data_IF_903757029913
#
_entry.id   IF_903757029913
#
_cell.length_a   1.000
_cell.length_b   1.000
_cell.length_c   1.000
_cell.angle_alpha   90.00
_cell.angle_beta   90.00
_cell.angle_gamma   90.00
#
_symmetry.space_group_name_H-M   'P 1'
#
loop_
_entity.id
_entity.type
_entity.pdbx_description
1 polymer ?
#
# COMPACT_ATOMS: atom_id res chain seq x y z
N UNK A 1 -15.91 -20.46 4.91
CA UNK A 1 -15.75 -20.61 3.72
C UNK A 1 -14.24 -19.59 2.97
N UNK A 2 -12.89 -20.30 3.13
CA UNK A 2 -12.08 -19.62 2.71
C UNK A 2 -11.94 -20.07 1.49
N UNK A 3 -12.65 -19.30 0.40
CA UNK A 3 -12.69 -19.49 -1.33
C UNK A 3 -10.84 -19.02 -0.94
N UNK A 4 -10.25 -19.99 -1.86
CA UNK A 4 -8.74 -19.87 -2.12
C UNK A 4 -8.82 -18.16 -3.19
N UNK A 5 -7.93 -17.16 -3.32
CA UNK A 5 -7.79 -16.43 -3.24
C UNK A 5 -7.51 -17.30 -5.21
N UNK A 6 -8.93 -16.79 -5.68
CA UNK A 6 -9.05 -16.63 -7.81
C UNK A 6 -8.03 -15.82 -7.81
N UNK A 7 -6.69 -16.14 -8.64
CA UNK A 7 -5.74 -15.07 -8.48
C UNK A 7 -6.46 -14.16 -9.64
N UNK A 8 -6.83 -13.20 -9.89
CA UNK A 8 -7.79 -12.43 -10.30
C UNK A 8 -6.80 -11.64 -11.51
N UNK A 9 -6.69 -12.23 -12.45
CA UNK A 9 -5.71 -12.11 -13.96
C UNK A 9 -5.88 -9.98 -13.85
N UNK A 10 -7.54 -9.78 -13.64
CA UNK A 10 -7.57 -8.72 -14.07
C UNK A 10 -6.94 -7.33 -12.78
N UNK A 11 -6.37 -7.79 -11.70
CA UNK A 11 -5.02 -7.07 -10.90
C UNK A 11 -3.37 -6.86 -11.30
N UNK A 12 -3.53 -8.20 -12.14
CA UNK A 12 -2.04 -8.28 -12.87
C UNK A 12 -2.19 -7.26 -13.91
N UNK A 13 -3.33 -7.07 -14.65
CA UNK A 13 -3.67 -6.21 -16.07
C UNK A 13 -3.53 -4.68 -15.28
N UNK A 14 -3.86 -4.67 -14.12
CA UNK A 14 -4.17 -3.08 -13.78
C UNK A 14 -2.75 -2.91 -13.19
N UNK A 15 -2.18 -3.76 -12.50
CA UNK A 15 -0.55 -3.27 -12.15
C UNK A 15 0.41 -3.38 -13.39
N UNK A 16 -0.07 -4.26 -14.79
CA UNK A 16 0.43 -3.98 -15.87
C UNK A 16 0.40 -2.66 -16.12
N UNK A 17 -1.12 -1.90 -16.83
CA UNK A 17 -1.45 -1.00 -17.00
C UNK A 17 -0.46 0.39 -16.65
N UNK A 18 -0.45 0.15 -15.17
CA UNK A 18 0.07 1.44 -14.32
C UNK A 18 1.90 1.20 -14.70
N UNK A 19 2.13 -0.30 -14.40
CA UNK A 19 3.67 0.11 -15.36
C UNK A 19 3.71 0.28 -16.49
N UNK A 20 3.14 0.58 -17.71
CA UNK A 20 3.82 1.19 -18.72
C UNK A 20 2.72 2.25 -18.51
N UNK A 21 1.83 2.80 -18.01
CA UNK A 21 2.33 4.22 -18.00
C UNK A 21 3.29 5.21 -17.08
N UNK A 22 4.29 4.24 -15.95
CA UNK A 22 5.14 4.66 -15.42
C UNK A 22 6.41 4.68 -16.37
N UNK A 23 6.54 4.18 -17.09
CA UNK A 23 7.28 3.81 -18.34
C UNK A 23 7.42 4.58 -18.99
N UNK A 24 5.83 5.04 -19.66
CA UNK A 24 5.65 6.41 -20.56
C UNK A 24 6.30 7.70 -19.93
N UNK A 25 5.80 7.73 -18.73
CA UNK A 25 6.12 9.20 -18.22
C UNK A 25 7.62 9.38 -17.85
N UNK A 26 8.01 8.86 -17.90
CA UNK A 26 9.92 8.47 -17.81
C UNK A 26 10.40 10.19 -19.24
N UNK A 27 11.01 10.84 -18.31
CA UNK A 27 12.06 12.09 -19.10
C UNK A 27 12.83 11.55 -20.05
N UNK A 28 13.43 10.87 -19.50
CA UNK A 28 15.13 10.10 -20.02
C UNK A 28 14.63 8.98 -19.44
N UNK A 29 15.54 7.83 -20.67
CA UNK A 29 15.60 6.38 -20.44
C UNK A 29 16.65 5.84 -19.49
N UNK A 30 16.64 6.91 -18.65
CA UNK A 30 18.34 6.44 -17.58
C UNK A 30 17.77 5.69 -16.37
N UNK A 31 18.25 4.69 -15.80
CA UNK A 31 18.28 4.04 -14.70
C UNK A 31 17.87 4.26 -13.21
N UNK A 32 18.35 5.63 -13.11
CA UNK A 32 17.99 6.96 -11.84
C UNK A 32 16.38 7.40 -12.39
N UNK A 33 16.46 7.76 -13.64
CA UNK A 33 14.94 7.75 -14.08
C UNK A 33 14.37 6.81 -13.40
N UNK A 34 13.97 5.92 -13.75
CA UNK A 34 13.12 4.68 -14.01
C UNK A 34 13.01 4.39 -12.39
N UNK A 35 13.82 4.46 -11.62
CA UNK A 35 14.13 4.10 -10.07
C UNK A 35 12.98 5.14 -9.79
N UNK A 36 13.35 6.48 -9.57
CA UNK A 36 12.83 7.65 -9.33
C UNK A 36 11.24 7.86 -9.94
N UNK A 37 10.60 7.65 -10.82
CA UNK A 37 9.36 7.61 -11.23
C UNK A 37 8.92 5.70 -10.69
N UNK A 38 9.36 4.66 -10.69
CA UNK A 38 8.64 3.66 -10.17
C UNK A 38 8.25 4.10 -8.21
N UNK A 39 9.46 4.38 -8.08
CA UNK A 39 9.23 4.78 -6.61
C UNK A 39 8.17 5.96 -6.26
N UNK A 40 7.51 6.82 -7.10
CA UNK A 40 6.85 7.65 -6.89
C UNK A 40 5.62 7.35 -7.14
N UNK A 41 5.43 6.33 -8.65
CA UNK A 41 4.04 6.33 -8.82
C UNK A 41 3.41 4.89 -8.80
N UNK A 42 4.61 4.04 -8.74
CA UNK A 42 3.87 2.54 -8.49
C UNK A 42 3.20 2.70 -7.54
N UNK A 43 3.68 2.69 -6.01
CA UNK A 43 2.51 2.85 -4.89
C UNK A 43 1.19 2.84 -4.96
N UNK A 44 1.08 3.84 -5.89
CA UNK A 44 -0.89 4.17 -6.29
C UNK A 44 -1.20 3.16 -6.42
N UNK A 45 -0.27 1.82 -6.95
CA UNK A 45 -1.18 0.53 -7.18
C UNK A 45 -1.57 -0.17 -5.75
N UNK A 46 -0.16 0.10 -5.01
CA UNK A 46 -0.24 -0.38 -3.73
C UNK A 46 -1.87 -0.11 -2.93
N UNK A 47 -1.62 1.33 -3.16
CA UNK A 47 -2.93 1.98 -2.19
C UNK A 47 -4.38 1.13 -3.08
N UNK A 48 -4.67 1.74 -4.27
CA UNK A 48 -6.01 0.94 -4.84
C UNK A 48 -6.38 -0.10 -4.35
N UNK A 49 -4.77 -1.51 -4.40
CA UNK A 49 -4.89 -2.69 -4.57
C UNK A 49 -5.63 -3.01 -3.08
N UNK A 50 -4.64 -2.68 -2.21
CA UNK A 50 -4.71 -2.37 -0.95
C UNK A 50 -6.12 -1.96 -0.47
N UNK A 51 -6.58 -0.79 -0.98
CA UNK A 51 -8.55 -0.79 -0.69
C UNK A 51 -9.42 -1.97 -1.09
N UNK A 52 -9.15 -2.36 -2.26
CA UNK A 52 -9.56 -3.61 -3.05
C UNK A 52 -10.24 -4.37 -1.94
N UNK A 53 -8.64 -4.85 -1.56
CA UNK A 53 -8.53 -6.25 -0.78
C UNK A 53 -9.00 -6.14 0.83
N UNK A 54 -8.70 -4.98 1.14
CA UNK A 54 -9.54 -4.77 2.72
C UNK A 54 -10.86 -4.30 2.73
N UNK A 55 -11.48 -3.67 1.80
CA UNK A 55 -12.65 -3.64 1.74
C UNK A 55 -13.79 -4.39 0.68
N UNK A 56 -13.39 -5.36 -0.14
CA UNK A 56 -14.04 -6.07 -0.46
C UNK A 56 -15.67 -6.52 -0.41
N UNK A 57 -15.49 -7.45 1.48
CA UNK A 57 -16.56 -7.40 2.18
C UNK A 57 -17.50 -6.66 2.40
N UNK A 58 -17.22 -5.05 2.93
CA UNK A 58 -18.17 -4.57 3.07
C UNK A 58 -18.75 -3.75 1.44
N UNK A 59 -18.17 -4.05 0.06
CA UNK A 59 -18.89 -3.72 -0.94
C UNK A 59 -20.16 -4.25 -1.02
N UNK A 60 -19.79 -5.92 -0.40
CA UNK A 60 -21.26 -6.63 -0.87
C UNK A 60 -22.23 -6.58 0.43
N UNK A 61 -21.97 -5.64 1.75
CA UNK A 61 -22.55 -5.86 2.67
C UNK A 61 -22.89 -7.33 3.40
N UNK A 62 -21.41 -8.06 3.58
CA UNK A 62 -21.40 -9.40 4.10
C UNK A 62 -20.37 -9.38 5.45
N UNK A 63 -20.03 -8.08 6.00
CA UNK A 63 -19.37 -8.09 6.82
C UNK A 63 -20.00 -8.43 8.11
N UNK A 64 -20.44 -8.12 8.65
CA UNK A 64 -21.47 -8.94 9.83
C UNK A 64 -21.60 -10.27 9.58
N UNK A 65 -22.25 -11.48 8.83
CA UNK A 65 -21.88 -12.45 8.24
C UNK A 65 -20.84 -13.07 8.58
N UNK A 66 -19.97 -12.43 7.96
CA UNK A 66 -18.62 -12.99 8.24
C UNK A 66 -17.88 -12.58 9.51
N UNK A 67 -17.99 -11.66 9.94
CA UNK A 67 -17.38 -11.59 11.54
C UNK A 67 -18.22 -12.60 12.45
N UNK A 68 -18.99 -12.78 12.47
CA UNK A 68 -19.77 -14.17 13.10
C UNK A 68 -19.06 -15.65 12.71
N UNK A 69 -18.92 -15.38 11.46
CA UNK A 69 -18.76 -16.82 10.60
C UNK A 69 -17.06 -17.26 11.13
N UNK A 70 -16.58 -15.92 11.06
CA UNK A 70 -14.92 -16.39 10.72
C UNK A 70 -14.25 -16.26 12.57
N UNK A 71 -14.05 -17.48 12.87
CA UNK A 71 -13.74 -17.84 14.02
C UNK A 71 -11.92 -17.08 14.20
N UNK A 72 -11.02 -17.16 13.11
CA UNK A 72 -9.81 -17.21 12.99
C UNK A 72 -8.89 -15.76 12.72
N UNK A 73 -9.89 -14.67 13.19
CA UNK A 73 -10.01 -13.26 12.45
C UNK A 73 -8.31 -12.65 12.36
N UNK A 74 -7.37 -13.32 13.20
CA UNK A 74 -6.31 -13.00 13.13
C UNK A 74 -5.74 -13.83 11.94
N UNK A 75 -5.92 -14.91 11.60
CA UNK A 75 -5.18 -15.78 9.94
C UNK A 75 -5.75 -15.16 8.44
N UNK A 76 -7.08 -14.36 8.85
CA UNK A 76 -7.60 -13.97 7.88
C UNK A 76 -6.89 -12.63 7.42
N UNK A 77 -7.03 -11.55 8.62
CA UNK A 77 -5.71 -10.97 8.39
C UNK A 77 -4.44 -10.91 7.92
N UNK A 78 -3.90 -11.62 8.61
CA UNK A 78 -2.10 -12.04 8.03
C UNK A 78 -2.51 -12.51 6.68
N UNK A 79 -3.54 -13.48 6.19
CA UNK A 79 -3.78 -14.26 4.53
C UNK A 79 -3.84 -12.73 3.88
N UNK A 80 -4.87 -11.79 3.91
CA UNK A 80 -4.71 -11.20 3.57
C UNK A 80 -3.81 -9.97 3.17
N UNK A 81 -2.97 -9.37 4.25
CA UNK A 81 -1.70 -8.95 3.87
C UNK A 81 -0.45 -9.64 3.33
N UNK A 82 -0.25 -11.11 3.30
CA UNK A 82 0.23 -11.33 2.71
C UNK A 82 0.18 -11.35 1.16
N UNK A 83 -1.27 -11.42 1.05
CA UNK A 83 -1.84 -11.83 -0.29
C UNK A 83 -1.38 -10.04 -0.82
N UNK A 84 -1.18 -9.18 -0.24
CA UNK A 84 -1.61 -7.87 -0.88
C UNK A 84 0.05 -7.82 -1.43
N UNK A 85 0.69 -8.10 -0.37
CA UNK A 85 2.21 -7.93 -0.90
C UNK A 85 2.99 -9.32 -1.83
N UNK A 86 2.71 -9.93 -1.98
CA UNK A 86 3.03 -11.26 -2.44
C UNK A 86 2.71 -10.24 -4.35
N UNK A 87 0.72 -9.57 -4.58
CA UNK A 87 1.46 -9.03 -5.55
C UNK A 87 1.72 -8.04 -6.13
N UNK A 88 2.09 -7.57 -5.22
CA UNK A 88 2.96 -6.32 -5.06
C UNK A 88 4.03 -6.38 -5.57
N UNK A 89 5.13 -7.40 -5.01
CA UNK A 89 6.18 -8.31 -5.32
C UNK A 89 6.36 -8.63 -7.07
N UNK A 90 5.17 -9.06 -6.93
CA UNK A 90 4.77 -9.44 -8.84
C UNK A 90 5.10 -8.36 -9.84
N UNK A 91 4.58 -7.29 -8.85
CA UNK A 91 3.88 -5.94 -10.41
C UNK A 91 5.92 -5.19 -9.93
N UNK A 92 6.52 -5.43 -8.91
CA UNK A 92 8.21 -4.75 -9.09
C UNK A 92 8.66 -5.60 -9.94
N UNK A 93 8.96 -6.89 -10.04
CA UNK A 93 9.39 -7.60 -11.07
C UNK A 93 9.19 -7.26 -12.37
N UNK A 94 8.01 -7.52 -12.60
CA UNK A 94 7.35 -7.34 -13.99
C UNK A 94 7.48 -6.15 -14.13
N UNK A 95 7.64 -4.88 -13.94
CA UNK A 95 8.13 -3.41 -14.15
C UNK A 95 9.69 -3.69 -14.48
N UNK A 96 10.75 -4.19 -13.62
CA UNK A 96 11.91 -4.08 -14.01
C UNK A 96 11.90 -4.99 -15.30
N UNK A 97 11.03 -5.85 -15.49
CA UNK A 97 11.28 -7.24 -16.77
C UNK A 97 10.56 -5.68 -17.59
N UNK A 98 10.15 -5.41 -18.06
CA UNK A 98 9.18 -4.18 -18.85
C UNK A 98 9.89 -2.94 -19.30
N UNK A 99 11.22 -2.22 -18.26
CA UNK A 99 12.26 -1.35 -18.21
C UNK A 99 13.34 -1.88 -19.47
N UNK A 100 14.12 -3.28 -18.79
CA UNK A 100 15.09 -3.79 -19.63
C UNK A 100 14.72 -4.17 -21.00
N UNK A 101 13.10 -4.89 -21.16
CA UNK A 101 12.93 -4.96 -22.85
C UNK A 101 12.28 -4.32 -23.90
N UNK A 102 11.87 -2.85 -22.80
CA UNK A 102 11.61 -1.36 -23.96
C UNK A 102 12.59 -0.81 -24.02
N UNK A 103 13.49 -0.37 -23.32
CA UNK A 103 14.48 0.71 -23.17
C UNK A 103 15.99 0.01 -23.70
N UNK A 104 16.28 -1.45 -23.93
CA UNK A 104 17.56 -2.46 -23.94
C UNK A 104 18.55 -1.60 -22.92
N UNK A 105 18.41 -1.36 -21.93
CA UNK A 105 19.32 -0.68 -20.66
C UNK A 105 18.79 -1.50 -19.68
N UNK A 106 20.37 -2.43 -19.48
CA UNK A 106 21.20 -2.87 -18.38
C UNK A 106 21.18 -2.09 -17.18
N UNK A 107 21.19 -2.56 -16.24
CA UNK A 107 21.16 -1.89 -14.88
C UNK A 107 22.69 -2.64 -14.46
N UNK A 108 23.75 -1.59 -13.83
CA UNK A 108 24.36 -2.26 -13.32
C UNK A 108 24.27 -2.82 -12.00
N UNK A 109 24.36 -4.18 -12.38
CA UNK A 109 24.23 -5.10 -11.51
C UNK A 109 24.16 -5.34 -10.04
N UNK A 110 24.55 -4.66 -9.48
CA UNK A 110 25.40 -4.53 -7.84
C UNK A 110 24.47 -3.31 -7.08
N UNK A 111 25.00 -2.27 -7.29
CA UNK A 111 24.18 -1.58 -6.74
C UNK A 111 22.56 -0.93 -6.61
N UNK A 112 22.42 -0.62 -8.46
CA UNK A 112 21.17 0.23 -8.48
C UNK A 112 20.08 -0.86 -8.59
N UNK A 113 19.94 -2.01 -8.61
CA UNK A 113 18.73 -3.15 -8.93
C UNK A 113 18.46 -3.35 -7.08
N UNK A 114 19.50 -3.80 -6.46
CA UNK A 114 19.30 -3.99 -4.72
C UNK A 114 18.73 -2.89 -4.18
N UNK A 115 19.40 -1.93 -4.25
CA UNK A 115 18.81 -0.13 -4.11
C UNK A 115 17.37 -0.24 -4.48
N UNK A 116 16.76 -0.33 -5.46
CA UNK A 116 15.57 0.35 -5.81
C UNK A 116 14.74 -1.03 -5.65
N UNK A 117 15.05 -2.40 -5.52
CA UNK A 117 14.10 -3.21 -4.95
C UNK A 117 14.00 -3.13 -3.50
N UNK A 118 15.03 -2.91 -2.59
CA UNK A 118 14.78 -2.60 -0.83
C UNK A 118 14.11 -1.45 -0.70
N UNK A 119 14.02 -0.05 -1.60
CA UNK A 119 13.66 1.21 -1.39
C UNK A 119 11.68 0.76 -1.81
N UNK A 120 11.89 0.49 -2.65
CA UNK A 120 10.65 0.25 -3.54
C UNK A 120 9.24 -0.56 -3.10
N UNK A 121 9.80 -1.64 -2.36
CA UNK A 121 8.86 -2.84 -1.21
C UNK A 121 9.01 -2.44 0.10
N UNK A 122 10.28 -0.89 1.04
CA UNK A 122 9.75 -0.26 1.56
C UNK A 122 8.98 0.51 1.92
N UNK A 123 8.88 1.45 0.39
CA UNK A 123 7.73 1.86 0.17
C UNK A 123 6.48 1.31 0.40
N UNK A 124 6.08 0.23 -0.74
CA UNK A 124 5.35 -0.25 -0.41
C UNK A 124 4.58 -0.73 0.71
N UNK A 125 5.41 -1.50 1.15
CA UNK A 125 4.75 -2.31 2.63
C UNK A 125 4.32 -0.86 3.79
N UNK A 126 4.73 -0.10 3.63
CA UNK A 126 4.57 1.28 3.83
C UNK A 126 2.80 2.21 3.75
N UNK A 127 3.07 1.93 2.16
CA UNK A 127 1.79 2.61 1.68
C UNK A 127 0.37 1.80 2.08
N UNK A 128 1.30 0.47 2.27
CA UNK A 128 0.12 -0.43 2.36
C UNK A 128 -0.23 -0.72 3.98
N UNK A 129 0.47 -0.57 4.98
CA UNK A 129 -0.14 -0.59 6.04
C UNK A 129 -0.95 0.88 6.62
N UNK A 130 -0.48 2.03 6.00
CA UNK A 130 -1.21 3.29 6.09
C UNK A 130 -2.53 2.97 5.49
N UNK A 131 -2.40 2.23 4.00
CA UNK A 131 -3.88 2.15 3.49
C UNK A 131 -5.01 1.10 4.58
N UNK A 132 -4.04 0.37 4.86
CA UNK A 132 -5.21 -0.76 5.68
C UNK A 132 -5.42 -0.11 7.01
N UNK A 133 -4.71 0.61 7.30
CA UNK A 133 -5.36 1.24 9.04
C UNK A 133 -6.46 2.32 8.51
N UNK A 134 -6.40 3.27 7.36
CA UNK A 134 -7.59 4.24 6.46
C UNK A 134 -8.60 3.14 6.90
N UNK A 135 -8.24 2.20 5.78
CA UNK A 135 -9.77 0.92 5.43
C UNK A 135 -10.21 1.13 7.22
N UNK A 136 -9.46 0.52 7.45
CA UNK A 136 -9.81 -0.09 9.52
C UNK A 136 -10.62 1.01 9.59
N UNK A 137 -10.36 2.31 9.79
CA UNK A 137 -11.12 3.45 10.27
C UNK A 137 -12.28 3.92 9.26
N UNK A 138 -12.00 3.77 8.42
CA UNK A 138 -13.24 4.34 7.18
C UNK A 138 -14.16 3.83 6.97
N UNK A 139 -13.81 2.26 6.71
CA UNK A 139 -14.54 1.31 6.72
C UNK A 139 -15.67 1.70 4.80
N UNK A 140 -15.21 2.80 4.09
CA UNK A 140 -15.91 3.16 2.64
C UNK A 140 -14.63 3.25 1.91
N UNK A 141 -14.84 3.04 0.72
CA UNK A 141 -13.69 2.66 -0.12
C UNK A 141 -13.58 4.33 -0.99
N UNK A 142 -14.45 4.75 -1.19
CA UNK A 142 -14.30 6.01 -1.56
C UNK A 142 -13.73 6.97 -0.70
N UNK A 143 -14.14 6.93 0.62
CA UNK A 143 -13.15 7.73 1.44
C UNK A 143 -11.90 7.31 2.16
N UNK A 144 -11.66 6.32 1.69
CA UNK A 144 -10.21 5.56 2.20
C UNK A 144 -9.35 6.08 0.90
N UNK A 145 -9.47 5.94 -0.51
CA UNK A 145 -9.45 6.17 -1.64
C UNK A 145 -9.07 7.54 -2.06
N UNK A 146 -9.81 8.70 -1.50
CA UNK A 146 -9.99 9.92 -1.25
C UNK A 146 -8.57 10.46 -0.32
N UNK A 147 -9.02 10.09 0.88
CA UNK A 147 -7.56 10.16 1.95
C UNK A 147 -6.65 9.46 1.59
N UNK A 148 -5.84 8.46 0.80
CA UNK A 148 -4.52 8.15 0.60
C UNK A 148 -3.95 8.82 -0.54
N UNK A 149 -5.28 9.13 -1.73
CA UNK A 149 -4.83 9.78 -2.73
C UNK A 149 -4.41 11.28 -2.53
N UNK A 150 -4.85 11.86 -1.56
CA UNK A 150 -4.74 13.08 -0.97
C UNK A 150 -3.35 12.77 -0.29
N UNK A 151 -2.58 11.71 0.59
CA UNK A 151 -1.53 11.49 1.05
C UNK A 151 -0.44 11.18 -0.10
N UNK A 152 -0.81 10.50 -0.83
CA UNK A 152 0.22 10.86 -1.75
C UNK A 152 0.64 11.61 -2.88
N UNK A 153 -0.14 12.34 -3.42
CA UNK A 153 0.26 13.59 -3.66
C UNK A 153 0.99 14.52 -2.97
N UNK A 154 0.37 14.32 -1.27
CA UNK A 154 1.17 15.15 -0.51
C UNK A 154 2.53 14.86 -0.85
N UNK A 155 3.04 13.56 -0.41
CA UNK A 155 4.42 13.04 -0.31
C UNK A 155 5.28 13.20 -1.90
N UNK A 156 4.24 13.18 -2.71
CA UNK A 156 4.81 13.89 -4.47
C UNK A 156 5.07 15.02 -4.59
N UNK A 157 4.46 16.15 -3.90
CA UNK A 157 4.94 17.24 -3.91
C UNK A 157 6.29 17.65 -3.17
N UNK A 158 6.09 17.30 -1.99
CA UNK A 158 7.40 17.18 -0.86
C UNK A 158 8.50 15.95 -1.33
N UNK A 159 8.94 15.27 -2.18
CA UNK A 159 9.24 14.31 -2.49
C UNK A 159 11.01 14.29 -1.93
N UNK A 160 11.57 15.94 -2.11
CA UNK A 160 12.85 16.29 -1.46
C UNK A 160 12.66 16.28 0.50
N UNK A 161 11.48 16.15 0.62
CA UNK A 161 11.48 16.37 2.37
C UNK A 161 12.27 15.33 3.04
N UNK A 162 13.24 15.19 3.86
CA UNK A 162 13.94 14.47 4.77
C UNK A 162 12.84 14.12 5.83
N UNK A 163 12.01 13.57 5.52
CA UNK A 163 10.61 12.93 6.53
C UNK A 163 10.89 10.94 6.82
N UNK A 164 11.12 10.90 7.85
CA UNK A 164 10.39 9.31 8.13
C UNK A 164 8.96 8.75 7.62
N UNK A 165 8.65 9.79 7.54
CA UNK A 165 6.57 9.44 7.08
C UNK A 165 7.00 9.40 5.44
N UNK A 166 8.14 10.04 4.69
CA UNK A 166 8.35 9.99 2.84
C UNK A 166 8.82 8.77 2.65
N UNK A 167 7.59 8.43 1.88
CA UNK A 167 7.88 7.00 1.58
C UNK A 167 8.83 6.67 0.22
N UNK A 168 9.34 7.91 -0.28
CA UNK A 168 9.99 8.43 -1.58
C UNK A 168 11.75 8.26 -0.97
N UNK A 169 12.37 7.53 -0.10
CA UNK A 169 13.71 7.74 0.38
C UNK A 169 14.62 7.70 -0.71
N UNK A 170 14.46 7.37 -1.69
CA UNK A 170 15.78 7.46 -2.72
C UNK A 170 15.61 8.73 -3.99
N UNK A 171 14.42 9.87 -3.74
CA UNK A 171 14.57 10.62 -4.60
C UNK A 171 15.50 12.02 -4.13
N UNK A 172 16.63 11.77 -4.55
CA UNK A 172 17.73 12.54 -4.73
C UNK A 172 19.28 12.15 -3.86
N UNK A 173 19.96 11.76 -3.40
CA UNK A 173 20.87 11.56 -2.47
C UNK A 173 21.35 10.11 -2.10
N UNK A 174 22.04 9.04 -2.09
CA UNK A 174 21.90 8.07 -1.59
C UNK A 174 22.76 7.86 -0.38
N UNK A 175 22.78 8.76 0.60
CA UNK A 175 23.67 8.35 1.59
C UNK A 175 22.52 8.26 3.19
N UNK A 176 22.40 7.93 3.84
CA UNK A 176 21.50 7.50 5.08
C UNK A 176 20.30 7.03 4.73
N UNK A 177 19.74 6.22 3.68
CA UNK A 177 18.65 5.41 3.53
C UNK A 177 18.31 4.59 4.84
N UNK A 178 19.29 3.53 5.08
CA UNK A 178 19.59 2.51 6.42
C UNK A 178 18.23 2.76 7.11
N UNK A 179 18.86 4.13 8.01
CA UNK A 179 18.40 4.72 9.10
C UNK A 179 16.75 4.47 8.56
N UNK A 180 15.87 5.47 7.98
CA UNK A 180 14.81 6.08 7.65
C UNK A 180 13.81 4.51 7.24
N UNK A 181 14.57 3.31 6.14
CA UNK A 181 13.84 2.19 6.01
C UNK A 181 13.51 1.31 6.95
N UNK A 182 14.66 1.15 8.07
CA UNK A 182 14.46 0.47 8.90
C UNK A 182 12.81 1.18 10.26
N UNK A 183 13.11 2.36 10.12
CA UNK A 183 11.64 2.98 10.87
C UNK A 183 10.95 3.29 9.86
N UNK A 184 10.78 2.79 8.89
CA UNK A 184 9.68 2.70 7.84
C UNK A 184 8.72 1.86 8.08
N UNK A 185 9.74 0.41 8.18
CA UNK A 185 9.52 -1.11 8.59
C UNK A 185 9.23 -1.29 10.09
N UNK A 186 9.42 -0.90 10.91
CA UNK A 186 8.94 -0.20 11.86
C UNK A 186 7.54 0.21 12.14
N UNK A 187 7.47 1.26 11.69
CA UNK A 187 6.19 1.75 11.69
C UNK A 187 5.10 1.14 10.91
N UNK A 188 5.36 0.87 9.94
CA UNK A 188 4.41 -0.32 9.11
C UNK A 188 3.50 -1.61 9.76
N UNK A 189 4.90 -2.12 11.00
CA UNK A 189 4.47 -3.36 11.55
C UNK A 189 3.32 -2.89 12.37
N UNK A 190 3.83 -1.30 13.25
CA UNK A 190 2.78 -0.49 13.75
C UNK A 190 1.37 -0.47 13.47
N UNK A 191 1.57 -0.32 12.33
CA UNK A 191 0.23 0.30 11.11
C UNK A 191 -0.46 -1.32 11.31
N UNK A 192 0.03 -2.10 10.81
CA UNK A 192 -0.14 -3.62 10.91
C UNK A 192 -0.94 -4.02 12.09
N UNK A 193 -0.44 -3.95 13.42
CA UNK A 193 -1.05 -4.29 14.49
C UNK A 193 -1.98 -3.34 15.04
N UNK A 194 -1.99 -1.72 15.04
CA UNK A 194 -3.10 -1.19 15.35
C UNK A 194 -4.48 -1.57 14.38
N UNK A 195 -4.49 -1.99 12.75
CA UNK A 195 -5.10 -2.13 11.83
C UNK A 195 -6.32 -3.15 12.69
N UNK A 196 -5.45 -4.23 13.08
CA UNK A 196 -5.38 -5.44 13.43
C UNK A 196 -6.35 -5.30 14.54
N UNK A 197 -5.90 -4.45 15.97
CA UNK A 197 -7.19 -4.00 16.78
C UNK A 197 -8.37 -3.76 16.69
N UNK A 198 -8.04 -2.77 15.73
CA UNK A 198 -9.29 -1.83 15.09
C UNK A 198 -10.17 -2.90 14.54
N UNK A 199 -9.90 -4.09 13.55
CA UNK A 199 -10.13 -4.66 12.90
C UNK A 199 -11.70 -5.76 14.12
N UNK A 200 -10.35 -6.41 15.09
CA UNK A 200 -11.25 -7.64 16.26
C UNK A 200 -12.57 -6.67 16.85
N UNK A 201 -12.77 -5.27 16.74
CA UNK A 201 -13.73 -4.27 17.49
C UNK A 201 -15.21 -5.06 16.71
N UNK A 202 -15.51 -5.22 15.48
CA UNK A 202 -16.26 -5.50 14.54
C UNK A 202 -16.57 -4.30 13.84
N UNK A 203 -17.56 -4.44 12.76
CA UNK A 203 -17.72 -3.47 11.75
C UNK A 203 -18.44 -2.38 11.98
N UNK A 204 -19.07 -2.46 12.59
CA UNK A 204 -19.91 -1.30 13.90
C UNK A 204 -19.74 -0.52 14.95
N UNK A 205 -18.54 -0.69 15.45
CA UNK A 205 -17.62 0.21 16.27
C UNK A 205 -17.54 1.28 16.49
N UNK A 206 -16.54 1.88 14.96
CA UNK A 206 -16.77 3.42 14.67
C UNK A 206 -17.95 4.26 14.69
N UNK A 207 -19.00 3.55 14.09
CA UNK A 207 -20.37 4.42 14.15
C UNK A 207 -21.03 4.01 15.96
N UNK A 208 -20.74 2.88 16.91
CA UNK A 208 -21.66 3.03 17.57
C UNK A 208 -20.32 3.99 18.99
N UNK A 209 -19.26 4.18 19.03
CA UNK A 209 -18.03 4.44 19.51
C UNK A 209 -18.58 6.15 19.25
N UNK A 210 -19.17 6.88 18.53
CA UNK A 210 -18.92 8.53 17.95
C UNK A 210 -20.44 8.41 18.46
N UNK A 211 -21.59 7.56 18.61
CA UNK A 211 -22.68 7.41 18.83
C UNK A 211 -22.81 7.56 20.52
N UNK A 212 -22.31 6.78 21.30
CA UNK A 212 -22.04 7.05 22.27
C UNK A 212 -21.37 8.08 23.11
N UNK A 213 -20.31 8.90 23.16
CA UNK A 213 -19.39 9.89 22.63
C UNK A 213 -20.46 11.49 22.72
N UNK A 214 -21.24 11.40 21.65
CA UNK A 214 -22.08 12.40 21.39
C UNK A 214 -23.21 12.32 22.30
N UNK A 215 -23.80 11.27 22.60
CA UNK A 215 -24.85 10.73 23.85
C UNK A 215 -24.64 11.56 25.07
N UNK A 216 -23.02 11.58 25.50
CA UNK A 216 -22.36 11.90 26.64
C UNK A 216 -22.45 13.48 26.77
N UNK A 217 -21.70 13.73 25.12
CA UNK A 217 -21.87 15.14 25.71
C UNK A 217 -23.05 16.47 25.22
N UNK A 218 -24.47 15.29 25.33
CA UNK A 218 -25.54 16.38 25.71
C UNK A 218 -26.30 16.40 26.77
N UNK A 219 -25.20 15.40 27.57
CA UNK A 219 -26.20 15.26 28.98
C UNK A 219 -25.48 16.13 29.95
N UNK A 220 -23.95 16.49 29.72
CA UNK A 220 -23.54 18.12 30.03
C UNK A 220 -24.17 19.31 29.94
#
# INVERSE_FOLDING_TARGET
>A
MIKSLKFNGKYIIMGLCLSVIVLLSMYKSTTLDFINESIMYLPLFAIIFSIYMNLELYEYRMEELYFVSNILKWRTFVIRIINVIAIELTIIILNVILYVTLFDIGFDYKFEIGIYFVTTIVSFIFFTGVTTLVCEIIKKKSGSLCIMSLFWIYWIINVTNDSILNPFIFVAVPSNYEGTIIMQLIISCVLFILSFLIERRGPLWPEISLKRYFSRTKQE
#
